data_IF_346883214580
#
_entry.id   IF_346883214580
#
_cell.length_a   1.000
_cell.length_b   1.000
_cell.length_c   1.000
_cell.angle_alpha   90.00
_cell.angle_beta   90.00
_cell.angle_gamma   90.00
#
_symmetry.space_group_name_H-M   'P 1'
#
loop_
_entity.id
_entity.type
_entity.pdbx_description
1 polymer ?
#
# COMPACT_ATOMS: atom_id res chain seq x y z
N UNK A 1 -24.50 7.25 -11.27
CA UNK A 1 -24.04 6.62 -10.17
C UNK A 1 -23.02 5.61 -10.68
N UNK A 2 -22.21 5.78 -8.99
CA UNK A 2 -20.45 4.90 -8.90
C UNK A 2 -21.11 3.73 -9.53
N UNK A 3 -20.12 3.14 -10.23
CA UNK A 3 -19.86 1.91 -10.70
C UNK A 3 -18.64 1.02 -9.90
N UNK A 4 -17.92 1.48 -9.47
CA UNK A 4 -17.03 0.63 -8.06
C UNK A 4 -17.23 0.69 -7.09
N UNK A 5 -16.83 0.01 -6.47
CA UNK A 5 -16.86 -0.50 -5.10
C UNK A 5 -16.06 0.20 -3.44
N UNK A 6 -15.42 0.66 -2.87
CA UNK A 6 -15.04 1.04 -2.08
C UNK A 6 -14.24 0.36 -1.47
N UNK A 7 -13.15 -0.21 -1.10
CA UNK A 7 -12.67 -1.36 -0.31
C UNK A 7 -12.73 -0.83 1.10
N UNK A 8 -12.81 -1.27 2.28
CA UNK A 8 -12.71 -1.04 3.66
C UNK A 8 -11.26 -1.13 3.89
N UNK A 9 -11.06 -1.06 4.57
CA UNK A 9 -9.82 -0.87 5.57
C UNK A 9 -9.08 -2.36 5.67
N UNK A 10 -10.16 -3.18 6.29
CA UNK A 10 -9.96 -4.83 6.48
C UNK A 10 -9.94 -5.09 5.18
N UNK A 11 -10.71 -5.24 4.20
CA UNK A 11 -10.61 -5.57 2.73
C UNK A 11 -9.32 -5.32 2.28
N UNK A 12 -8.78 -4.58 2.75
CA UNK A 12 -7.11 -3.66 1.60
C UNK A 12 -6.27 -4.27 2.58
N UNK A 13 -6.10 -4.52 4.42
CA UNK A 13 -5.64 -5.27 4.93
C UNK A 13 -5.42 -6.39 4.71
N UNK A 14 -6.26 -7.27 4.26
CA UNK A 14 -6.60 -8.76 4.03
C UNK A 14 -5.82 -8.82 2.57
N UNK A 15 -6.08 -8.43 1.35
CA UNK A 15 -5.52 -8.00 0.38
C UNK A 15 -4.07 -8.53 0.82
N UNK A 16 -3.40 -7.11 1.21
CA UNK A 16 -2.14 -7.15 1.44
C UNK A 16 -1.34 -8.57 1.63
N UNK A 17 -2.42 -9.14 2.93
CA UNK A 17 -1.58 -10.26 3.44
C UNK A 17 -2.17 -11.40 2.65
N UNK A 18 -2.54 -11.53 1.24
CA UNK A 18 -2.48 -13.01 0.65
C UNK A 18 -2.11 -12.43 -0.87
N UNK A 19 -1.70 -11.40 -0.93
CA UNK A 19 -0.64 -11.16 -2.12
C UNK A 19 0.60 -10.39 -2.25
N UNK A 20 0.97 -10.00 -0.56
CA UNK A 20 2.24 -9.48 -0.63
C UNK A 20 2.66 -10.31 0.33
N UNK A 21 3.80 -10.82 -0.30
CA UNK A 21 4.77 -11.84 0.74
C UNK A 21 5.67 -11.28 2.06
N UNK A 22 6.25 -9.92 1.50
CA UNK A 22 7.62 -9.36 2.19
C UNK A 22 6.53 -8.79 3.63
N UNK A 23 7.63 -8.80 4.54
CA UNK A 23 6.52 -8.23 6.15
C UNK A 23 6.55 -6.77 5.50
N UNK A 24 8.33 -6.24 5.18
CA UNK A 24 8.59 -4.71 5.09
C UNK A 24 7.53 -4.38 4.03
N UNK A 25 7.15 -4.72 2.69
CA UNK A 25 6.21 -4.11 1.90
C UNK A 25 5.08 -4.33 2.39
N UNK A 26 4.25 -4.98 3.25
CA UNK A 26 3.23 -5.22 3.62
C UNK A 26 2.70 -3.87 4.49
N UNK A 27 3.94 -3.77 5.42
CA UNK A 27 3.33 -2.59 6.12
C UNK A 27 3.70 -1.16 5.75
N UNK A 28 4.30 -0.66 3.97
CA UNK A 28 4.40 0.08 3.56
C UNK A 28 3.43 0.77 3.04
N UNK A 29 2.46 -0.61 2.58
CA UNK A 29 1.47 -0.79 1.72
C UNK A 29 0.47 -0.53 3.03
N UNK A 30 0.29 -0.87 4.10
CA UNK A 30 -0.77 -0.54 4.89
C UNK A 30 -0.73 1.14 5.06
N UNK A 31 0.56 1.25 5.46
CA UNK A 31 0.70 2.87 5.53
C UNK A 31 0.63 3.61 4.50
N UNK A 32 0.30 3.53 3.63
CA UNK A 32 0.08 4.05 2.15
C UNK A 32 -1.30 4.28 1.77
N UNK A 33 -1.61 2.89 2.05
CA UNK A 33 -3.27 2.74 1.76
C UNK A 33 -4.16 2.65 2.52
N UNK A 34 -4.22 2.63 3.69
CA UNK A 34 -4.96 2.66 5.15
C UNK A 34 -4.90 4.13 5.44
N UNK A 35 -3.44 4.21 6.05
CA UNK A 35 -3.09 5.63 7.00
C UNK A 35 -3.18 7.05 6.24
N UNK A 36 -2.90 6.59 5.12
CA UNK A 36 -2.69 7.66 4.08
C UNK A 36 -1.51 8.72 4.33
N UNK A 37 -0.59 8.31 4.79
CA UNK A 37 0.55 8.63 4.77
C UNK A 37 1.05 9.19 3.09
N UNK A 38 1.97 9.95 2.85
CA UNK A 38 2.73 10.20 2.01
C UNK A 38 3.95 9.70 1.52
N UNK A 39 4.56 9.30 0.51
CA UNK A 39 5.83 8.79 0.06
C UNK A 39 6.81 9.36 1.02
N UNK A 40 6.96 10.98 1.31
CA UNK A 40 8.15 11.12 1.92
C UNK A 40 8.21 10.92 3.24
N UNK A 41 6.68 11.05 3.93
CA UNK A 41 6.70 10.78 5.17
C UNK A 41 6.75 9.18 5.78
N UNK A 42 6.52 8.38 4.88
CA UNK A 42 6.51 6.59 5.00
C UNK A 42 8.24 6.29 4.57
N UNK A 43 8.83 7.18 3.84
CA UNK A 43 9.99 7.23 3.90
C UNK A 43 11.35 7.47 4.84
N UNK A 44 10.90 8.76 6.12
CA UNK A 44 11.03 8.87 6.78
C UNK A 44 10.80 7.64 7.86
N UNK A 45 9.72 7.53 8.16
CA UNK A 45 9.44 6.64 8.71
C UNK A 45 10.26 4.86 8.89
N UNK A 46 10.86 4.63 7.67
CA UNK A 46 11.30 3.48 7.06
C UNK A 46 13.05 3.83 6.54
N UNK A 47 13.04 4.84 6.66
CA UNK A 47 14.73 5.24 6.87
C UNK A 47 15.03 4.65 5.14
N UNK A 48 14.29 5.60 3.86
CA UNK A 48 13.89 4.90 2.84
C UNK A 48 14.17 6.25 1.87
N UNK A 49 14.30 6.00 0.38
CA UNK A 49 14.35 7.42 -0.01
C UNK A 49 12.49 7.33 -0.73
N UNK A 50 11.99 8.45 -0.69
CA UNK A 50 10.60 8.65 -1.36
C UNK A 50 10.73 7.55 -2.74
N UNK A 51 11.37 8.03 -3.53
CA UNK A 51 11.60 7.38 -4.84
C UNK A 51 11.08 6.19 -5.14
N UNK A 52 12.12 5.18 -3.98
CA UNK A 52 12.03 3.65 -3.45
C UNK A 52 10.58 3.35 -3.29
N UNK A 53 10.33 3.86 -1.94
CA UNK A 53 8.69 3.88 -1.23
C UNK A 53 7.47 3.71 -2.64
N UNK A 54 7.82 5.11 -3.95
CA UNK A 54 7.18 5.25 -4.44
C UNK A 54 6.97 4.27 -5.25
N UNK A 55 8.18 3.62 -6.32
CA UNK A 55 8.05 2.25 -7.08
C UNK A 55 7.33 0.96 -6.60
N UNK A 56 8.12 1.56 -5.28
CA UNK A 56 7.47 -0.04 -4.11
C UNK A 56 5.89 -0.28 -4.04
N UNK A 57 5.42 0.93 -3.80
CA UNK A 57 3.79 1.03 -3.78
C UNK A 57 3.36 0.89 -5.04
N UNK A 58 3.80 1.37 -6.13
CA UNK A 58 3.24 0.95 -7.48
C UNK A 58 3.05 -0.03 -7.97
N UNK A 59 4.45 -0.71 -7.86
CA UNK A 59 4.36 -2.17 -8.26
C UNK A 59 3.65 -3.18 -7.52
N UNK A 60 3.75 -3.34 -6.35
CA UNK A 60 2.79 -3.84 -5.00
C UNK A 60 1.29 -3.85 -5.31
N UNK A 61 0.78 -2.29 -5.70
CA UNK A 61 -0.41 -2.22 -5.89
C UNK A 61 -0.76 -2.98 -6.87
N UNK A 62 0.36 -2.81 -8.21
CA UNK A 62 -0.85 -3.97 -8.91
C UNK A 62 -1.02 -5.02 -8.90
N UNK A 63 -0.01 -5.73 -7.67
CA UNK A 63 -0.63 -6.99 -7.63
C UNK A 63 -1.72 -7.26 -7.08
N UNK A 64 -1.86 -6.45 -6.01
CA UNK A 64 -3.46 -6.51 -5.51
C UNK A 64 -4.69 -6.29 -5.99
N UNK A 65 -4.46 -6.11 -7.47
CA UNK A 65 -5.84 -5.54 -8.43
C UNK A 65 -7.04 -4.94 -7.49
N UNK A 66 -6.29 -4.10 -7.52
CA UNK A 66 -7.85 -3.14 -6.92
C UNK A 66 -8.36 -2.50 -7.62
N UNK A 67 -9.83 -2.30 -7.63
CA UNK A 67 -10.79 -2.03 -8.66
C UNK A 67 -10.19 -0.67 -8.82
#
# INVERSE_FOLDING_TARGET
MQSYIALTNSQIAELIGEHIHSERDRQILKLKLIDGYTYEKIAEIDEMSPRYVRSLVKKQTGRLKLP
#
